data_IF_122838173623
#
_entry.id   IF_122838173623
#
_cell.length_a   1.000
_cell.length_b   1.000
_cell.length_c   1.000
_cell.angle_alpha   90.00
_cell.angle_beta   90.00
_cell.angle_gamma   90.00
#
_symmetry.space_group_name_H-M   'P 1'
#
loop_
_entity.id
_entity.type
_entity.pdbx_description
1 polymer ?
#
# COMPACT_ATOMS: atom_id res chain seq x y z
N UNK A 1 50.18 -5.54 -93.00
CA UNK A 1 49.03 -5.44 -92.66
C UNK A 1 48.76 -6.62 -91.03
N UNK A 2 48.46 -5.85 -90.13
CA UNK A 2 48.09 -6.49 -88.32
C UNK A 2 47.43 -5.61 -87.95
N UNK A 3 46.48 -5.43 -87.80
CA UNK A 3 45.31 -5.21 -87.11
C UNK A 3 45.73 -5.33 -85.53
N UNK A 4 45.90 -4.06 -84.46
CA UNK A 4 45.56 -4.82 -82.99
C UNK A 4 44.55 -3.88 -82.61
N UNK A 5 43.18 -4.46 -82.30
CA UNK A 5 42.17 -3.86 -81.60
C UNK A 5 42.29 -3.48 -80.04
N UNK A 6 41.89 -2.08 -79.83
CA UNK A 6 41.72 -1.59 -78.77
C UNK A 6 40.22 -2.47 -78.03
N UNK A 7 41.24 -2.78 -77.12
CA UNK A 7 39.62 -2.99 -75.97
C UNK A 7 39.13 -2.09 -74.96
N UNK A 8 38.65 -1.40 -75.13
CA UNK A 8 37.71 -0.66 -73.86
C UNK A 8 37.62 -1.34 -72.47
N UNK A 9 38.18 -0.54 -71.19
CA UNK A 9 37.66 -1.61 -69.70
C UNK A 9 36.67 -0.60 -69.63
N UNK A 10 35.36 -1.12 -68.97
CA UNK A 10 34.21 -0.22 -68.80
C UNK A 10 34.29 -0.53 -66.75
N UNK A 11 34.65 0.64 -66.17
CA UNK A 11 34.23 0.54 -65.11
C UNK A 11 33.31 -0.03 -64.49
N UNK A 12 32.67 -0.21 -63.77
CA UNK A 12 31.42 -0.48 -62.84
C UNK A 12 31.84 0.05 -61.93
N UNK A 13 31.07 1.09 -61.44
CA UNK A 13 30.72 1.62 -60.37
C UNK A 13 29.76 0.68 -59.66
N UNK A 14 30.20 0.29 -58.33
CA UNK A 14 29.25 -0.86 -57.42
C UNK A 14 28.18 0.77 -56.28
N UNK A 15 27.45 0.61 -56.48
CA UNK A 15 26.86 1.63 -55.61
C UNK A 15 26.22 1.00 -54.45
N UNK A 16 26.70 1.26 -53.08
CA UNK A 16 26.61 0.61 -51.69
C UNK A 16 25.08 1.25 -51.69
N UNK A 17 24.36 0.11 -50.50
CA UNK A 17 23.13 0.13 -50.17
C UNK A 17 23.15 1.19 -48.88
N UNK A 18 22.70 1.96 -49.05
CA UNK A 18 22.57 3.12 -47.60
C UNK A 18 21.93 2.67 -46.42
N UNK A 19 22.69 2.07 -45.24
CA UNK A 19 22.31 1.81 -44.35
C UNK A 19 21.26 2.75 -43.72
N UNK A 20 20.07 2.65 -43.43
CA UNK A 20 18.88 3.79 -42.65
C UNK A 20 19.79 2.86 -41.19
N UNK A 21 19.79 4.11 -40.10
CA UNK A 21 20.25 3.70 -38.88
C UNK A 21 18.93 2.79 -38.50
N UNK A 22 19.23 1.60 -37.69
CA UNK A 22 18.06 1.05 -37.01
C UNK A 22 17.26 1.77 -36.02
N UNK A 23 16.24 1.39 -36.08
CA UNK A 23 15.62 2.43 -34.82
C UNK A 23 15.66 2.00 -33.68
N UNK A 24 16.43 2.51 -32.82
CA UNK A 24 16.89 1.90 -31.39
C UNK A 24 15.12 1.66 -30.79
N UNK A 25 15.60 0.51 -30.40
CA UNK A 25 13.63 -0.08 -29.30
C UNK A 25 14.06 0.87 -28.56
N UNK A 26 13.03 1.85 -28.13
CA UNK A 26 12.55 2.45 -27.06
C UNK A 26 13.04 1.45 -25.54
N UNK A 27 14.07 1.77 -25.12
CA UNK A 27 14.23 0.78 -23.60
C UNK A 27 13.11 0.25 -22.81
N UNK A 28 12.57 -0.78 -22.92
CA UNK A 28 11.67 -1.69 -21.78
C UNK A 28 11.64 -1.41 -20.74
N UNK A 29 11.11 -0.58 -19.89
CA UNK A 29 11.25 -0.28 -17.91
C UNK A 29 11.21 -2.06 -18.21
N UNK A 30 12.43 -2.60 -17.45
CA UNK A 30 12.59 -3.63 -16.67
C UNK A 30 11.72 -4.01 -15.70
N UNK A 31 11.22 -4.65 -15.60
CA UNK A 31 10.12 -5.41 -14.05
C UNK A 31 11.33 -5.17 -12.63
N UNK A 32 11.22 -5.15 -11.23
CA UNK A 32 11.96 -4.45 -10.91
C UNK A 32 10.88 -5.96 -9.37
N UNK A 33 12.13 -6.80 -9.20
CA UNK A 33 11.50 -7.65 -8.58
C UNK A 33 12.34 -7.50 -6.87
N UNK A 34 11.76 -7.42 -5.67
CA UNK A 34 11.99 -6.80 -4.29
C UNK A 34 11.58 -8.23 -3.07
N UNK A 35 12.38 -8.71 -2.38
CA UNK A 35 12.08 -9.32 -1.48
C UNK A 35 12.16 -9.09 0.12
N UNK A 36 12.97 -7.95 0.44
CA UNK A 36 13.29 -7.48 1.14
C UNK A 36 11.90 -7.02 2.34
N UNK A 37 11.69 -7.14 3.54
CA UNK A 37 10.70 -6.49 4.48
C UNK A 37 9.99 -5.19 3.82
N UNK A 38 10.84 -4.30 3.83
CA UNK A 38 10.59 -2.65 3.72
C UNK A 38 10.99 -2.42 2.21
N UNK A 39 11.10 -3.49 1.47
CA UNK A 39 11.90 -2.89 0.28
C UNK A 39 10.54 -1.86 -0.91
N UNK A 40 10.82 -1.24 -1.23
CA UNK A 40 9.72 -0.48 -2.39
C UNK A 40 10.48 0.28 -3.50
N UNK A 41 9.62 0.43 -4.74
CA UNK A 41 9.58 0.88 -5.51
C UNK A 41 8.41 2.52 -6.24
N UNK A 42 9.54 3.58 -6.47
CA UNK A 42 8.50 4.94 -7.15
C UNK A 42 8.19 4.73 -8.35
N UNK A 43 7.06 4.67 -8.56
CA UNK A 43 6.66 4.88 -9.91
C UNK A 43 5.56 5.62 -10.25
N UNK A 44 5.56 6.69 -11.67
CA UNK A 44 4.33 6.96 -11.77
C UNK A 44 3.19 8.02 -10.94
N UNK A 45 3.31 7.81 -10.15
CA UNK A 45 2.97 8.81 -8.74
C UNK A 45 2.45 7.10 -7.76
N UNK A 46 2.92 6.48 -7.90
CA UNK A 46 2.55 5.70 -6.89
C UNK A 46 4.17 5.26 -6.27
N UNK A 47 4.14 4.87 -4.64
CA UNK A 47 5.29 4.12 -3.76
C UNK A 47 4.41 2.55 -3.63
N UNK A 48 5.14 1.71 -4.31
CA UNK A 48 4.62 0.20 -4.24
C UNK A 48 5.35 -0.83 -3.63
N UNK A 49 5.19 -1.23 -2.30
CA UNK A 49 5.75 -1.84 -1.01
C UNK A 49 5.89 -2.89 -0.90
N UNK A 50 6.74 -3.94 -0.59
CA UNK A 50 6.40 -5.22 -0.74
C UNK A 50 5.73 -5.27 1.01
N UNK A 51 6.44 -4.63 2.01
CA UNK A 51 5.52 -4.01 3.19
C UNK A 51 5.36 -5.82 3.95
N UNK A 52 6.49 -6.56 4.60
CA UNK A 52 6.22 -7.61 5.56
C UNK A 52 6.41 -7.23 6.96
N UNK A 53 5.23 -6.30 7.57
CA UNK A 53 5.53 -5.82 8.33
C UNK A 53 5.06 -6.59 9.85
N UNK A 54 4.17 -8.06 9.49
CA UNK A 54 4.17 -9.18 10.09
C UNK A 54 4.59 -10.60 9.78
N UNK A 55 5.60 -10.27 9.15
CA UNK A 55 6.35 -11.46 8.58
C UNK A 55 6.79 -12.77 9.95
N UNK A 56 6.66 -11.74 11.07
CA UNK A 56 6.96 -12.47 12.44
C UNK A 56 6.24 -13.48 13.08
N UNK A 57 4.62 -13.05 12.71
CA UNK A 57 3.78 -13.46 13.13
C UNK A 57 3.29 -15.16 12.35
N UNK A 58 4.28 -15.81 11.48
CA UNK A 58 4.75 -17.06 10.58
C UNK A 58 5.97 -17.77 10.44
N UNK A 59 5.78 -18.37 9.07
CA UNK A 59 7.03 -19.16 9.10
C UNK A 59 6.89 -18.62 7.06
N UNK A 60 7.62 -18.21 6.08
CA UNK A 60 7.37 -17.50 4.80
C UNK A 60 8.47 -17.19 4.09
N UNK A 61 8.17 -16.52 2.83
CA UNK A 61 8.61 -15.35 2.36
C UNK A 61 7.55 -15.19 1.41
N UNK A 62 7.71 -13.56 0.87
CA UNK A 62 7.21 -12.94 -0.47
C UNK A 62 7.80 -12.31 -1.00
N UNK A 63 7.85 -12.01 -2.31
CA UNK A 63 8.27 -11.04 -3.01
C UNK A 63 7.68 -10.82 -3.61
N UNK A 64 7.91 -8.95 -4.13
CA UNK A 64 7.07 -8.27 -4.88
C UNK A 64 7.64 -7.76 -5.72
N UNK A 65 6.87 -7.90 -7.38
CA UNK A 65 7.18 -7.41 -8.56
C UNK A 65 6.77 -6.13 -8.97
N UNK A 66 7.37 -4.90 -9.52
CA UNK A 66 6.90 -4.16 -9.81
C UNK A 66 7.42 -4.05 -11.77
N UNK A 67 6.24 -3.74 -12.76
CA UNK A 67 6.27 -3.86 -13.80
C UNK A 67 6.23 -2.43 -14.07
N UNK A 68 5.93 -1.75 -13.26
CA UNK A 68 5.74 0.26 -13.38
C UNK A 68 4.21 0.30 -14.06
N UNK A 69 4.26 1.82 -14.63
CA UNK A 69 2.95 2.50 -14.81
C UNK A 69 2.73 2.00 -16.78
N UNK A 70 2.35 1.50 -16.77
CA UNK A 70 1.38 2.09 -18.47
C UNK A 70 0.06 2.50 -18.66
N UNK A 71 -0.07 3.39 -19.98
CA UNK A 71 -0.98 4.19 -19.51
C UNK A 71 -2.22 4.31 -18.42
N UNK A 72 -1.45 5.09 -17.94
CA UNK A 72 -2.05 5.51 -16.44
C UNK A 72 -2.68 4.16 -15.18
N UNK A 73 -1.66 2.95 -15.40
CA UNK A 73 -2.25 2.11 -14.95
C UNK A 73 -1.05 1.40 -14.25
N UNK A 74 -0.68 1.25 -13.08
CA UNK A 74 0.16 0.54 -12.56
C UNK A 74 -0.11 -1.05 -13.13
N UNK A 75 1.21 -1.71 -12.83
CA UNK A 75 0.91 -2.82 -12.73
C UNK A 75 2.35 -3.64 -11.86
N UNK A 76 1.94 -4.35 -10.91
CA UNK A 76 2.69 -5.37 -9.85
C UNK A 76 2.16 -6.40 -9.81
N UNK A 77 2.70 -7.68 -9.09
CA UNK A 77 2.66 -8.70 -8.19
C UNK A 77 2.94 -9.19 -7.37
N UNK A 78 2.82 -10.02 -6.02
CA UNK A 78 3.43 -10.93 -5.33
C UNK A 78 3.45 -11.89 -5.48
N UNK A 79 4.29 -12.32 -4.90
CA UNK A 79 4.34 -13.89 -4.76
C UNK A 79 4.88 -14.40 -3.52
N UNK A 80 4.22 -15.48 -2.58
CA UNK A 80 4.67 -15.36 -1.08
C UNK A 80 3.71 -17.20 -0.70
N UNK A 81 4.41 -17.56 0.14
CA UNK A 81 3.81 -18.41 0.71
C UNK A 81 4.01 -18.54 2.66
N UNK A 82 2.85 -18.49 3.16
CA UNK A 82 3.06 -18.40 4.80
C UNK A 82 2.37 -19.03 5.31
N UNK A 83 2.62 -19.55 6.33
CA UNK A 83 2.24 -20.22 7.15
C UNK A 83 2.75 -20.07 8.85
N UNK A 84 1.61 -20.43 9.57
CA UNK A 84 1.68 -20.38 10.73
C UNK A 84 1.05 -19.20 11.23
N UNK A 85 0.60 -18.49 12.89
CA UNK A 85 -0.09 -17.11 12.82
C UNK A 85 -1.74 -17.48 12.05
N UNK A 86 -2.63 -18.12 11.86
CA UNK A 86 -4.01 -18.09 10.83
C UNK A 86 -4.74 -17.49 10.82
N UNK A 87 -4.61 -16.69 11.94
CA UNK A 87 -5.22 -15.38 12.44
C UNK A 87 -4.23 -14.05 12.36
N UNK A 88 -3.17 -14.32 12.01
CA UNK A 88 -2.62 -12.23 12.31
C UNK A 88 -2.13 -12.49 10.24
N UNK A 89 -2.03 -11.37 10.14
CA UNK A 89 -1.64 -11.14 8.80
C UNK A 89 -0.19 -11.24 8.35
N UNK A 90 0.63 -11.14 7.92
CA UNK A 90 1.66 -10.90 7.47
C UNK A 90 2.48 -10.09 6.72
N UNK A 91 1.66 -9.52 5.54
CA UNK A 91 2.08 -8.79 5.00
C UNK A 91 1.02 -7.35 4.50
N UNK A 92 1.26 -6.40 3.83
CA UNK A 92 0.10 -5.63 3.12
C UNK A 92 1.04 -5.07 1.54
N UNK A 93 1.33 -6.17 0.87
CA UNK A 93 2.08 -5.50 -0.69
C UNK A 93 0.65 -4.80 -1.49
N UNK A 94 1.17 -3.31 -1.20
CA UNK A 94 0.11 -2.29 -1.96
C UNK A 94 0.73 -1.45 -2.72
N UNK A 95 -0.22 -0.60 -3.51
CA UNK A 95 0.81 0.91 -4.31
C UNK A 95 0.23 2.02 -3.66
N UNK A 96 0.62 2.91 -2.71
CA UNK A 96 0.08 4.49 -2.37
C UNK A 96 0.28 5.39 -3.39
N UNK A 97 -0.62 5.82 -3.52
CA UNK A 97 -0.58 6.85 -4.47
C UNK A 97 0.23 8.37 -3.99
N UNK A 98 0.61 9.02 -4.95
CA UNK A 98 1.51 10.12 -3.93
C UNK A 98 0.57 11.27 -4.37
N UNK A 99 -0.59 11.68 -3.44
CA UNK A 99 -1.74 12.70 -3.57
C UNK A 99 -1.39 13.67 -2.30
N UNK A 100 -1.86 14.48 -2.18
CA UNK A 100 -1.56 15.82 -1.21
C UNK A 100 -3.05 15.20 -0.50
N UNK A 101 -2.78 15.64 0.80
CA UNK A 101 -3.83 15.47 1.76
C UNK A 101 -5.15 16.42 1.84
N UNK A 102 -6.64 15.55 1.78
CA UNK A 102 -7.62 16.47 1.32
C UNK A 102 -8.50 16.23 2.33
N UNK A 103 -9.21 17.70 2.93
CA UNK A 103 -10.37 17.24 3.72
C UNK A 103 -11.19 16.41 3.28
N UNK A 104 -12.13 15.17 3.67
CA UNK A 104 -13.37 14.51 3.42
C UNK A 104 -14.32 15.50 3.15
N UNK A 105 -14.58 17.21 3.65
CA UNK A 105 -15.22 17.68 2.78
C UNK A 105 -14.95 18.46 1.73
N UNK A 106 -13.96 18.16 1.32
CA UNK A 106 -13.17 19.20 0.34
C UNK A 106 -13.48 18.36 -1.02
N UNK A 107 -12.84 16.90 -0.87
CA UNK A 107 -13.62 15.59 -1.71
C UNK A 107 -13.96 15.64 -2.30
N UNK A 108 -14.24 15.68 -3.84
CA UNK A 108 -15.41 16.12 -4.75
C UNK A 108 -15.28 14.58 -5.22
N UNK A 109 -14.44 13.43 -5.79
CA UNK A 109 -14.23 12.12 -6.36
C UNK A 109 -12.78 11.60 -6.07
N UNK A 110 -12.87 10.36 -5.81
CA UNK A 110 -11.46 9.77 -5.28
C UNK A 110 -12.03 8.41 -7.24
N UNK A 111 -11.99 8.84 -7.88
CA UNK A 111 -12.36 7.42 -8.77
C UNK A 111 -10.70 6.54 -8.99
N UNK A 112 -11.52 5.30 -9.25
CA UNK A 112 -10.36 4.26 -9.13
C UNK A 112 -10.48 2.99 -9.70
N UNK A 113 -9.48 2.52 -10.57
CA UNK A 113 -9.70 0.94 -11.43
C UNK A 113 -8.79 0.22 -10.78
N UNK A 114 -9.12 -1.00 -10.96
CA UNK A 114 -8.53 -2.28 -10.46
C UNK A 114 -8.79 -3.44 -10.76
N UNK A 115 -8.24 -3.93 -12.02
CA UNK A 115 -7.43 -5.07 -12.23
C UNK A 115 -7.37 -5.71 -11.71
N UNK A 116 -7.52 -7.48 -10.95
CA UNK A 116 -6.43 -7.99 -10.36
C UNK A 116 -6.82 -9.35 -10.04
N UNK A 117 -5.98 -10.66 -9.87
CA UNK A 117 -6.26 -12.13 -10.31
C UNK A 117 -4.98 -12.73 -8.86
N UNK A 118 -5.74 -14.20 -8.79
CA UNK A 118 -5.05 -14.67 -7.34
C UNK A 118 -4.76 -15.69 -8.17
N UNK A 119 -3.49 -16.38 -7.78
CA UNK A 119 -3.19 -18.22 -7.65
C UNK A 119 -2.87 -18.80 -6.95
N UNK A 120 -2.46 -20.14 -6.53
CA UNK A 120 -2.29 -20.26 -5.28
C UNK A 120 -3.07 -21.70 -4.37
N UNK A 121 -2.30 -22.40 -3.42
CA UNK A 121 -3.33 -23.15 -2.66
C UNK A 121 -3.56 -23.04 -1.26
N UNK A 122 -4.63 -23.50 -0.53
CA UNK A 122 -5.19 -22.96 0.58
C UNK A 122 -5.12 -21.50 1.31
N UNK A 123 -5.14 -20.36 0.33
CA UNK A 123 -4.96 -19.15 0.40
C UNK A 123 -6.04 -18.67 1.38
N UNK A 124 -5.50 -17.64 2.52
CA UNK A 124 -6.03 -17.49 3.16
C UNK A 124 -5.94 -16.14 2.82
N UNK A 125 -6.44 -14.90 2.53
CA UNK A 125 -6.28 -13.60 2.10
C UNK A 125 -7.31 -12.74 1.89
N UNK A 126 -6.77 -11.67 2.16
CA UNK A 126 -7.95 -10.27 1.26
C UNK A 126 -7.03 -9.22 0.40
N UNK A 127 -8.04 -8.80 -0.82
CA UNK A 127 -7.56 -7.54 -1.67
C UNK A 127 -8.07 -6.55 -1.39
N UNK A 128 -7.63 -5.45 -1.38
CA UNK A 128 -8.15 -4.52 -0.51
C UNK A 128 -7.69 -2.85 -0.98
N UNK A 129 -8.49 -1.84 -1.19
CA UNK A 129 -8.01 -0.43 -0.71
C UNK A 129 -7.96 -0.72 0.84
N UNK A 130 -7.14 0.54 1.05
CA UNK A 130 -6.72 0.73 2.65
C UNK A 130 -6.51 2.05 2.61
N UNK A 131 -7.73 3.63 3.30
CA UNK A 131 -7.56 4.33 3.30
C UNK A 131 -7.14 5.04 4.93
N UNK A 132 -6.45 6.19 4.72
CA UNK A 132 -5.93 6.53 6.46
C UNK A 132 -6.47 8.00 6.80
N UNK A 133 -7.22 8.14 7.64
CA UNK A 133 -7.60 9.78 8.24
C UNK A 133 -7.21 9.84 9.55
N UNK A 134 -7.26 11.34 10.11
CA UNK A 134 -7.12 12.09 11.13
C UNK A 134 -7.36 13.06 10.84
N UNK A 135 -7.65 14.27 11.99
CA UNK A 135 -8.23 15.21 12.61
C UNK A 135 -7.13 15.97 11.69
N UNK A 136 -5.85 16.17 12.08
CA UNK A 136 -5.03 17.04 12.11
C UNK A 136 -4.05 17.23 11.00
N UNK A 137 -3.98 16.15 9.85
CA UNK A 137 -3.89 16.53 8.76
C UNK A 137 -2.24 15.62 8.59
N UNK A 138 -2.12 15.03 9.60
CA UNK A 138 -0.93 14.62 10.19
C UNK A 138 -0.71 13.10 9.65
N UNK A 139 0.35 12.35 9.98
CA UNK A 139 0.67 10.62 9.78
C UNK A 139 0.50 9.57 10.60
N UNK A 140 -0.43 10.22 12.07
CA UNK A 140 -0.91 9.16 12.74
C UNK A 140 -2.70 9.19 12.45
N UNK A 141 -2.55 8.08 12.39
CA UNK A 141 -4.20 7.52 12.26
C UNK A 141 -5.66 7.54 13.27
N UNK A 142 -6.52 8.25 13.11
CA UNK A 142 -7.33 8.18 13.91
C UNK A 142 -8.57 7.08 13.46
N UNK A 143 -8.69 7.16 11.85
CA UNK A 143 -9.31 6.06 11.39
C UNK A 143 -8.76 5.17 10.14
N UNK A 144 -9.15 4.11 9.91
CA UNK A 144 -8.88 3.09 8.71
C UNK A 144 -10.48 2.99 7.95
N UNK A 145 -10.05 3.21 6.66
CA UNK A 145 -11.47 2.68 5.67
C UNK A 145 -10.65 1.66 4.56
N UNK A 146 -11.52 0.10 5.08
CA UNK A 146 -10.92 -0.08 4.27
C UNK A 146 -11.96 -0.78 2.93
N UNK A 147 -12.06 -1.29 2.20
CA UNK A 147 -12.88 -1.53 0.93
C UNK A 147 -12.13 -2.84 0.35
N UNK A 148 -12.54 -4.18 0.78
CA UNK A 148 -12.46 -5.72 0.74
C UNK A 148 -12.77 -6.12 -0.55
N UNK A 149 -12.68 -5.98 -2.24
CA UNK A 149 -12.52 -6.51 -3.12
C UNK A 149 -12.95 -7.97 -2.92
N UNK A 150 -12.28 -8.78 -2.35
CA UNK A 150 -12.36 -10.07 -1.94
C UNK A 150 -11.78 -10.53 -0.54
N UNK A 151 -12.02 -11.17 0.07
CA UNK A 151 -12.15 -12.13 1.40
C UNK A 151 -11.67 -13.63 0.80
N UNK A 152 -11.07 -14.18 0.21
CA UNK A 152 -10.14 -15.70 0.22
C UNK A 152 -10.41 -16.36 1.41
N UNK A 153 -10.79 -17.61 1.47
CA UNK A 153 -10.74 -18.37 2.25
C UNK A 153 -11.00 -18.36 3.68
N UNK A 154 -11.37 -17.92 3.79
CA UNK A 154 -12.11 -17.09 5.25
C UNK A 154 -11.81 -16.25 5.59
N UNK A 155 -10.86 -15.19 5.43
CA UNK A 155 -10.15 -14.21 5.93
C UNK A 155 -11.50 -13.48 6.18
N UNK A 156 -11.12 -12.50 7.26
CA UNK A 156 -12.25 -11.75 7.87
C UNK A 156 -12.01 -10.23 8.08
N UNK A 157 -12.40 -9.40 8.40
CA UNK A 157 -12.23 -8.07 8.72
C UNK A 157 -12.03 -7.80 10.03
N UNK A 158 -11.28 -6.62 10.34
CA UNK A 158 -11.65 -6.12 12.09
C UNK A 158 -13.13 -5.90 12.66
N UNK A 159 -13.88 -6.58 13.51
CA UNK A 159 -14.80 -6.55 14.22
C UNK A 159 -14.99 -7.19 15.39
N UNK A 160 -16.21 -5.40 15.93
CA UNK A 160 -15.79 -5.59 17.72
C UNK A 160 -17.20 -6.73 17.92
N UNK A 161 -18.05 -7.04 17.16
CA UNK A 161 -19.09 -8.18 17.35
C UNK A 161 -19.04 -9.53 16.25
N UNK A 162 -18.16 -9.67 15.40
CA UNK A 162 -18.24 -10.49 14.72
C UNK A 162 -19.18 -10.74 13.70
N UNK A 163 -20.04 -9.49 13.25
CA UNK A 163 -21.43 -9.16 12.78
C UNK A 163 -20.76 -7.85 11.77
N UNK A 164 -21.22 -8.15 10.90
CA UNK A 164 -21.97 -6.86 9.99
C UNK A 164 -22.97 -6.00 10.65
N UNK A 165 -22.18 -4.17 10.59
CA UNK A 165 -22.95 -3.52 10.80
C UNK A 165 -24.11 -2.86 10.29
N UNK A 166 -24.21 -3.11 8.72
CA UNK A 166 -24.75 -2.59 7.77
C UNK A 166 -24.57 -3.64 6.50
N UNK A 167 -25.87 -3.66 5.46
CA UNK A 167 -25.23 -3.79 3.91
C UNK A 167 -25.62 -2.86 2.89
N UNK A 168 -24.73 -2.26 2.31
CA UNK A 168 -25.19 -1.33 1.34
C UNK A 168 -24.54 -1.41 0.24
N UNK A 169 -25.52 -1.21 -1.02
CA UNK A 169 -24.83 -1.30 -2.55
C UNK A 169 -24.28 0.41 -3.05
N UNK A 170 -23.15 0.38 -3.46
CA UNK A 170 -22.36 1.54 -3.06
C UNK A 170 -21.27 1.20 -4.64
N UNK A 171 -20.44 1.63 -5.16
CA UNK A 171 -20.35 1.64 -6.75
C UNK A 171 -20.30 0.13 -7.95
N UNK A 172 -21.97 0.28 -7.78
CA UNK A 172 -22.40 -0.69 -8.85
C UNK A 172 -22.48 -2.17 -7.80
N UNK A 173 -21.58 -2.26 -6.72
CA UNK A 173 -21.78 -3.87 -5.72
C UNK A 173 -22.57 -3.76 -4.38
N UNK A 174 -22.72 -4.75 -4.02
CA UNK A 174 -23.02 -4.94 -2.67
C UNK A 174 -21.45 -4.97 -1.54
N UNK A 175 -21.89 -4.64 -0.17
CA UNK A 175 -20.96 -4.72 0.36
C UNK A 175 -21.48 -4.80 2.15
N UNK A 176 -20.90 -5.26 2.64
CA UNK A 176 -21.51 -5.84 3.94
C UNK A 176 -20.30 -4.73 5.08
N UNK A 177 -20.67 -3.46 5.91
CA UNK A 177 -19.70 -3.65 6.59
C UNK A 177 -19.40 -3.69 7.87
N UNK A 178 -18.44 -3.63 8.55
CA UNK A 178 -18.05 -4.21 9.51
C UNK A 178 -17.12 -2.64 10.11
N UNK A 179 -17.21 -2.76 11.50
CA UNK A 179 -16.54 -1.98 12.05
C UNK A 179 -16.26 -2.40 13.68
N UNK A 180 -14.57 -2.32 13.61
CA UNK A 180 -13.93 -2.61 15.04
C UNK A 180 -12.80 -1.51 15.30
N UNK A 181 -12.02 -1.96 16.36
CA UNK A 181 -10.98 -1.05 16.95
C UNK A 181 -9.63 -1.89 16.77
N UNK A 182 -8.43 -0.74 16.42
CA UNK A 182 -7.24 -1.57 16.26
C UNK A 182 -6.31 -0.18 16.80
N UNK A 183 -5.98 -0.86 18.20
CA UNK A 183 -5.04 -0.10 18.85
C UNK A 183 -6.24 1.68 19.12
N UNK A 184 -5.86 2.65 18.68
CA UNK A 184 -6.37 3.97 18.97
C UNK A 184 -7.02 4.20 17.23
N UNK A 185 -7.14 3.43 16.74
CA UNK A 185 -8.11 3.25 15.24
C UNK A 185 -9.24 3.10 15.43
N UNK A 186 -10.16 3.68 14.69
CA UNK A 186 -11.61 3.07 14.32
C UNK A 186 -11.40 2.46 12.73
N UNK A 187 -11.75 1.44 12.70
CA UNK A 187 -11.56 0.52 11.56
C UNK A 187 -12.83 0.17 10.87
N UNK A 188 -13.32 0.67 9.77
CA UNK A 188 -14.71 0.64 8.98
C UNK A 188 -14.06 -0.32 7.50
N UNK A 189 -14.89 -1.43 7.40
CA UNK A 189 -14.24 -2.33 6.59
C UNK A 189 -15.46 -2.72 5.94
N UNK A 190 -15.68 -2.60 4.97
CA UNK A 190 -16.41 -3.11 3.66
C UNK A 190 -16.02 -4.18 2.89
N UNK A 191 -16.67 -5.32 2.88
CA UNK A 191 -16.62 -6.81 2.22
C UNK A 191 -17.17 -6.41 1.40
N UNK A 192 -16.89 -6.96 -0.11
CA UNK A 192 -17.78 -7.03 -1.21
C UNK A 192 -18.59 -8.53 -0.86
N UNK A 193 -20.31 -8.83 -1.15
CA UNK A 193 -20.42 -9.86 -1.05
C UNK A 193 -20.11 -11.11 -1.95
N UNK A 194 -19.60 -10.77 -3.38
CA UNK A 194 -19.11 -11.63 -4.33
C UNK A 194 -17.46 -10.69 -4.78
N UNK A 195 -16.34 -11.51 -5.19
CA UNK A 195 -15.06 -11.34 -5.33
C UNK A 195 -15.85 -10.33 -6.62
N UNK A 196 -14.81 -9.40 -6.50
CA UNK A 196 -14.79 -7.93 -7.42
C UNK A 196 -13.21 -8.10 -8.06
N UNK A 197 -12.97 -9.17 -9.03
CA UNK A 197 -11.85 -9.04 -10.01
C UNK A 197 -11.45 -7.72 -10.72
N UNK A 198 -12.54 -7.25 -10.80
CA UNK A 198 -12.47 -6.02 -11.82
C UNK A 198 -13.40 -4.74 -10.89
N UNK A 199 -12.75 -3.37 -10.48
CA UNK A 199 -13.35 -2.49 -9.53
C UNK A 199 -12.99 -1.19 -10.71
N UNK A 200 -14.76 -0.67 -11.25
CA UNK A 200 -14.29 0.76 -11.17
C UNK A 200 -15.28 1.79 -10.59
N UNK A 201 -14.80 2.38 -9.65
CA UNK A 201 -15.65 3.05 -9.11
C UNK A 201 -15.23 4.06 -8.30
N UNK A 202 -16.04 4.60 -7.56
CA UNK A 202 -15.41 6.03 -6.97
C UNK A 202 -15.29 5.86 -5.39
N UNK A 203 -14.38 5.79 -4.81
CA UNK A 203 -13.57 5.52 -3.52
C UNK A 203 -14.70 6.42 -2.35
N UNK A 204 -14.98 7.65 -3.20
CA UNK A 204 -15.35 8.72 -2.19
C UNK A 204 -16.87 8.04 -1.71
N UNK A 205 -17.90 7.31 -2.54
CA UNK A 205 -18.83 6.57 -2.25
C UNK A 205 -19.31 6.36 -1.08
N UNK A 206 -17.87 5.16 -0.53
CA UNK A 206 -17.67 4.75 1.01
C UNK A 206 -17.83 5.65 1.57
N UNK A 207 -16.76 6.79 1.79
CA UNK A 207 -16.64 7.64 2.77
C UNK A 207 -17.59 8.95 2.97
N UNK A 208 -18.61 9.00 2.19
CA UNK A 208 -19.78 9.95 2.00
C UNK A 208 -20.87 9.01 2.66
N UNK A 209 -20.70 7.62 2.70
CA UNK A 209 -21.44 6.61 3.02
C UNK A 209 -21.21 6.62 4.83
N UNK A 210 -20.25 6.74 5.14
CA UNK A 210 -19.54 6.82 6.30
C UNK A 210 -20.18 8.00 7.43
N UNK A 211 -20.02 9.46 6.71
CA UNK A 211 -20.42 10.19 6.92
C UNK A 211 -21.80 10.95 7.10
N UNK A 212 -22.88 10.47 6.07
CA UNK A 212 -24.00 10.03 6.32
C UNK A 212 -24.68 8.96 7.42
N UNK A 213 -24.16 7.92 7.70
CA UNK A 213 -25.19 6.96 8.25
C UNK A 213 -23.89 6.49 9.01
N UNK A 214 -22.82 6.40 9.77
CA UNK A 214 -21.81 6.36 11.14
C UNK A 214 -21.27 7.23 11.73
N UNK A 215 -21.70 8.56 11.18
CA UNK A 215 -21.18 9.85 12.79
C UNK A 215 -19.43 10.06 11.76
N UNK A 216 -19.07 9.52 10.79
CA UNK A 216 -17.78 9.79 10.39
C UNK A 216 -17.76 11.65 10.30
N UNK A 217 -16.63 12.59 10.58
CA UNK A 217 -16.98 13.48 10.23
C UNK A 217 -16.13 13.90 9.03
N UNK A 218 -16.81 14.84 8.25
CA UNK A 218 -16.17 15.32 7.42
C UNK A 218 -15.25 16.25 7.32
N UNK A 219 -14.81 16.61 8.39
CA UNK A 219 -13.23 17.39 9.07
C UNK A 219 -12.35 16.55 8.52
N UNK A 220 -12.72 15.25 8.56
CA UNK A 220 -11.32 14.55 8.58
C UNK A 220 -10.47 14.37 7.78
N UNK A 221 -9.11 14.53 7.66
CA UNK A 221 -8.14 14.34 6.54
C UNK A 221 -8.02 13.43 6.03
N UNK A 222 -8.37 13.24 4.85
CA UNK A 222 -7.51 11.70 3.93
C UNK A 222 -6.15 11.85 3.24
N UNK A 223 -5.38 11.35 4.11
CA UNK A 223 -3.52 11.67 3.57
C UNK A 223 -3.43 10.44 2.97
N UNK A 224 -3.82 9.01 2.85
CA UNK A 224 -3.26 8.33 2.27
C UNK A 224 -4.37 7.32 1.97
N UNK A 225 -4.30 6.78 0.52
CA UNK A 225 -4.87 5.74 -0.17
C UNK A 225 -3.99 4.78 -1.11
N UNK A 226 -3.93 3.29 -0.53
CA UNK A 226 -3.81 2.35 -0.81
C UNK A 226 -4.38 1.22 -1.39
N UNK A 227 -3.91 0.18 -2.16
CA UNK A 227 -4.32 -0.97 -2.60
C UNK A 227 -2.92 -1.87 -3.01
N UNK A 228 -3.92 -3.27 -2.26
CA UNK A 228 -3.12 -4.84 -1.79
C UNK A 228 -3.66 -5.20 -1.32
N UNK A 229 -2.99 -6.59 -0.94
CA UNK A 229 -3.17 -7.77 -0.20
C UNK A 229 -2.59 -8.50 1.35
N UNK A 230 -3.74 -8.51 1.74
CA UNK A 230 -3.01 -8.76 3.23
C UNK A 230 -3.27 -10.83 3.29
N UNK A 231 -1.82 -11.04 3.20
CA UNK A 231 -2.17 -12.41 3.27
C UNK A 231 -2.24 -13.16 4.87
N UNK A 232 -2.42 -13.97 5.17
CA UNK A 232 -2.71 -15.15 6.58
C UNK A 232 -1.65 -16.38 6.74
N UNK A 233 -2.12 -16.87 5.35
CA UNK A 233 -1.64 -18.23 4.95
C UNK A 233 -1.96 -18.52 3.52
N UNK A 234 -1.28 -19.64 3.41
CA UNK A 234 -1.25 -20.11 1.88
C UNK A 234 0.52 -20.63 1.39
N UNK A 235 -0.29 -21.77 0.26
CA UNK A 235 1.34 -21.88 -0.64
C UNK A 235 0.95 -21.45 -2.23
N UNK A 236 2.23 -20.68 -2.55
CA UNK A 236 2.46 -21.18 -3.95
C UNK A 236 1.81 -19.76 -4.69
N UNK A 237 1.67 -18.98 -3.76
CA UNK A 237 0.43 -17.98 -3.68
C UNK A 237 1.07 -16.69 -5.02
N UNK A 238 0.07 -16.26 -5.74
CA UNK A 238 0.49 -14.94 -6.54
C UNK A 238 -0.77 -14.46 -6.52
N UNK A 239 -0.60 -13.40 -6.53
CA UNK A 239 -1.18 -11.95 -6.36
C UNK A 239 -0.82 -10.80 -7.57
N UNK A 240 -1.58 -10.93 -8.76
CA UNK A 240 -1.46 -10.18 -9.84
C UNK A 240 -2.86 -8.86 -9.95
N UNK A 241 -1.80 -7.51 -9.96
CA UNK A 241 -2.52 -6.36 -10.56
C UNK A 241 -1.88 -6.40 -11.93
N UNK A 242 -3.15 -6.59 -12.72
CA UNK A 242 -2.63 -6.17 -14.11
C UNK A 242 -2.78 -4.84 -14.76
N UNK A 243 -3.68 -3.55 -14.15
CA UNK A 243 -3.48 -2.34 -13.89
C UNK A 243 -5.08 -2.17 -12.74
N UNK A 244 -3.83 -0.76 -12.27
CA UNK A 244 -4.59 -0.20 -11.20
C UNK A 244 -4.32 1.74 -11.59
N UNK A 245 -5.65 2.11 -10.85
CA UNK A 245 -5.13 3.89 -10.93
C UNK A 245 -6.19 4.20 -9.88
N UNK A 246 -5.58 5.23 -9.57
CA UNK A 246 -6.74 5.98 -8.39
C UNK A 246 -6.05 7.77 -8.13
N UNK A 247 -7.49 8.54 -8.44
CA UNK A 247 -7.07 9.92 -8.24
C UNK A 247 -7.85 10.79 -7.24
N UNK A 248 -7.32 11.57 -6.51
CA UNK A 248 -8.19 12.63 -5.75
C UNK A 248 -8.60 13.82 -6.39
N UNK A 249 -9.54 14.18 -6.27
CA UNK A 249 -10.01 15.30 -6.84
C UNK A 249 -10.87 16.43 -5.75
N UNK A 250 -10.01 17.32 -4.94
CA UNK A 250 -10.38 18.31 -4.12
C UNK A 250 -10.55 19.83 -4.79
N UNK A 251 -11.60 20.22 -4.35
CA UNK A 251 -11.67 21.99 -4.34
C UNK A 251 -11.19 22.23 -3.54
N UNK A 252 -10.18 23.66 -4.06
CA UNK A 252 -9.33 24.71 -3.70
C UNK A 252 -10.06 25.08 -2.23
N UNK A 253 -9.91 24.12 -1.16
CA UNK A 253 -10.46 24.58 0.36
C UNK A 253 -9.38 25.47 0.85
N UNK A 254 -10.03 26.89 0.68
CA UNK A 254 -8.85 27.67 0.88
C UNK A 254 -8.41 27.80 2.40
N UNK A 255 -7.08 27.92 2.66
CA UNK A 255 -6.20 28.01 4.30
C UNK A 255 -6.98 28.81 5.12
N UNK A 256 -7.74 27.86 5.99
CA UNK A 256 -8.17 28.69 7.63
C UNK A 256 -7.71 29.80 7.48
N UNK A 257 -8.08 30.84 7.80
CA UNK A 257 -7.61 31.99 8.03
C UNK A 257 -7.74 32.18 9.62
N UNK A 258 -6.91 32.12 10.23
CA UNK A 258 -6.85 31.86 11.45
C UNK A 258 -6.56 33.83 11.81
N UNK A 259 -8.14 34.39 11.39
CA UNK A 259 -8.38 35.75 12.15
C UNK A 259 -8.00 35.85 13.54
N UNK A 260 -6.65 35.96 14.04
CA UNK A 260 -6.42 37.09 15.48
C UNK A 260 -7.48 38.05 15.27
N UNK A 261 -8.19 38.22 16.56
CA UNK A 261 -8.30 39.29 17.07
C UNK A 261 -7.37 40.28 17.38
N UNK A 262 -7.08 41.25 16.88
CA UNK A 262 -6.42 42.43 17.19
C UNK A 262 -6.59 43.03 18.30
N UNK A 263 -6.21 43.84 19.41
CA UNK A 263 -6.95 44.23 20.60
C UNK A 263 -6.77 45.81 19.94
N UNK A 264 -7.81 46.58 20.82
CA UNK A 264 -7.96 47.64 20.06
C UNK A 264 -9.34 48.33 21.26
N UNK A 265 -8.84 49.40 22.12
CA UNK A 265 -9.47 49.97 23.18
C UNK A 265 -10.98 50.74 23.07
N UNK A 266 -11.57 50.75 24.21
CA UNK A 266 -12.74 51.64 24.98
C UNK A 266 -13.39 53.19 23.70
N UNK A 267 -14.49 53.09 23.99
CA UNK A 267 -14.69 54.33 24.15
C UNK A 267 -16.44 54.02 24.82
N UNK A 268 -16.95 54.63 25.91
CA UNK A 268 -18.14 55.10 26.87
C UNK A 268 -19.52 55.16 26.06
N UNK A 269 -20.76 54.99 26.20
CA UNK A 269 -21.52 55.77 26.95
C UNK A 269 -23.05 55.20 27.18
N UNK A 270 -23.25 54.90 28.66
CA UNK A 270 -24.38 55.30 29.05
C UNK A 270 -25.59 55.20 28.97
N UNK A 271 -26.64 54.55 28.90
CA UNK A 271 -27.74 54.09 30.26
C UNK A 271 -29.31 53.61 29.82
N UNK A 272 -29.77 52.99 30.24
CA UNK A 272 -30.84 53.33 30.82
C UNK A 272 -31.74 52.01 31.18
N UNK A 273 -32.19 51.46 32.46
CA UNK A 273 -33.40 50.84 33.16
C UNK A 273 -34.11 49.92 32.16
N UNK A 274 -34.59 48.69 33.07
CA UNK A 274 -35.04 48.25 34.05
C UNK A 274 -36.15 47.14 34.18
N UNK A 275 -35.92 46.47 35.55
CA UNK A 275 -37.36 45.67 35.89
C UNK A 275 -36.78 43.78 35.74
N UNK A 276 -36.51 43.42 36.47
CA UNK A 276 -37.39 41.98 37.22
C UNK A 276 -38.75 42.21 37.84
N UNK A 277 -39.18 40.54 37.88
CA UNK A 277 -39.03 40.00 39.20
C UNK A 277 -39.40 38.50 38.53
N UNK A 278 -38.73 37.70 39.72
CA UNK A 278 -39.30 36.20 40.27
C UNK A 278 -40.13 35.16 39.66
N UNK A 279 -39.57 33.68 39.22
CA UNK A 279 -39.56 32.32 40.64
C UNK A 279 -39.43 31.79 39.97
N UNK A 280 -39.21 30.74 41.32
CA UNK A 280 -39.19 28.93 41.30
C UNK A 280 -39.11 27.91 39.87
N UNK A 281 -38.31 27.05 40.78
CA UNK A 281 -38.55 26.23 41.12
C UNK A 281 -38.12 24.67 40.64
N UNK A 282 -36.73 24.16 41.28
CA UNK A 282 -36.41 22.46 42.20
C UNK A 282 -37.03 21.66 41.48
N UNK A 283 -35.97 20.35 41.31
CA UNK A 283 -35.71 19.04 41.41
C UNK A 283 -35.60 18.32 40.36
N UNK A 284 -34.66 17.50 40.41
CA UNK A 284 -34.45 15.95 39.50
C UNK A 284 -35.69 15.34 40.16
N UNK A 285 -36.08 13.70 39.26
CA UNK A 285 -35.38 12.83 39.94
C UNK A 285 -34.82 11.76 39.09
N UNK A 286 -33.69 10.77 39.86
CA UNK A 286 -33.09 9.86 39.04
C UNK A 286 -34.01 8.38 38.63
N UNK A 287 -33.44 7.98 37.53
CA UNK A 287 -33.96 6.66 37.58
C UNK A 287 -32.73 5.72 37.52
N UNK A 288 -32.44 4.55 38.34
CA UNK A 288 -31.56 3.27 38.33
C UNK A 288 -32.48 2.11 37.71
N UNK A 289 -31.73 1.43 36.89
CA UNK A 289 -32.09 0.10 36.16
C UNK A 289 -31.41 -0.59 35.75
N UNK A 290 -31.17 -1.65 36.26
CA UNK A 290 -30.17 -2.72 36.31
C UNK A 290 -29.24 -3.56 35.06
N UNK A 291 -28.28 -4.36 36.01
CA UNK A 291 -27.46 -5.09 34.35
C UNK A 291 -28.28 -6.21 34.74
N UNK A 292 -28.21 -6.87 33.77
CA UNK A 292 -27.42 -8.07 33.89
C UNK A 292 -26.22 -8.92 33.11
N UNK A 293 -25.45 -9.23 34.05
CA UNK A 293 -23.87 -10.00 33.43
C UNK A 293 -24.52 -10.72 32.29
N UNK A 294 -23.38 -11.13 31.34
CA UNK A 294 -22.95 -12.34 30.57
C UNK A 294 -22.06 -12.44 30.52
N UNK A 295 -21.19 -13.20 30.71
CA UNK A 295 -19.40 -13.67 30.00
C UNK A 295 -19.18 -13.32 28.43
N UNK A 296 -18.50 -12.99 28.27
CA UNK A 296 -17.83 -12.69 26.91
C UNK A 296 -16.32 -13.61 26.58
N UNK A 297 -16.32 -14.60 26.09
CA UNK A 297 -15.20 -15.21 25.50
C UNK A 297 -14.71 -13.97 24.63
N UNK A 298 -13.39 -13.81 24.88
CA UNK A 298 -12.22 -12.87 24.48
C UNK A 298 -11.83 -13.50 23.32
N UNK A 299 -12.14 -13.23 22.01
CA UNK A 299 -11.25 -13.24 21.01
C UNK A 299 -10.09 -12.32 20.69
N UNK A 300 -8.52 -12.58 20.37
CA UNK A 300 -7.46 -11.81 20.28
C UNK A 300 -7.76 -10.05 19.38
N UNK A 301 -8.27 -9.18 19.73
CA UNK A 301 -8.21 -8.01 19.07
C UNK A 301 -6.41 -7.54 18.93
N UNK A 302 -6.21 -7.66 17.95
CA UNK A 302 -4.21 -7.45 17.24
C UNK A 302 -4.06 -6.79 15.83
N UNK A 303 -2.72 -5.69 16.60
CA UNK A 303 -2.68 -4.43 15.57
C UNK A 303 -1.63 -4.17 14.79
N UNK A 304 -1.88 -3.15 14.01
CA UNK A 304 -1.21 -3.00 13.19
C UNK A 304 -0.39 -1.52 13.31
N UNK A 305 0.96 -1.77 13.66
CA UNK A 305 2.20 -1.09 13.51
C UNK A 305 1.83 -0.04 12.53
N UNK A 306 1.36 1.50 12.93
CA UNK A 306 1.47 2.90 11.88
C UNK A 306 3.11 2.64 11.13
N UNK A 307 3.41 1.90 10.11
CA UNK A 307 4.92 2.01 9.37
C UNK A 307 4.88 3.70 8.60
N UNK A 308 5.18 4.73 9.67
CA UNK A 308 5.92 5.88 9.49
C UNK A 308 7.13 6.00 9.56
N UNK A 309 7.60 6.45 8.75
CA UNK A 309 9.28 6.79 8.38
C UNK A 309 9.77 7.17 9.57
N UNK A 310 10.81 6.38 9.74
CA UNK A 310 12.09 6.99 10.58
C UNK A 310 13.43 7.49 9.10
N UNK A 311 13.44 8.62 8.99
CA UNK A 311 14.29 9.00 8.08
C UNK A 311 16.19 8.65 8.68
N UNK A 312 16.89 7.73 7.78
CA UNK A 312 18.05 7.52 8.66
C UNK A 312 19.09 8.23 7.85
N UNK A 313 19.23 9.41 9.06
CA UNK A 313 20.47 10.18 9.00
C UNK A 313 21.74 9.74 8.47
N UNK A 314 22.69 10.13 7.29
CA UNK A 314 23.71 9.85 6.64
C UNK A 314 24.79 9.57 7.51
N UNK A 315 24.97 8.67 7.97
CA UNK A 315 26.44 8.03 8.42
C UNK A 315 27.83 7.90 7.94
N UNK A 316 28.76 8.66 7.79
CA UNK A 316 29.72 9.04 7.24
C UNK A 316 30.75 7.59 6.99
N UNK A 317 30.94 7.21 6.15
CA UNK A 317 32.00 6.04 5.24
C UNK A 317 32.76 6.29 6.07
N UNK A 318 33.71 5.34 6.63
CA UNK A 318 35.13 5.64 6.85
C UNK A 318 36.56 5.33 5.84
N UNK A 319 37.16 6.22 5.66
CA UNK A 319 38.21 6.34 4.62
C UNK A 319 39.54 4.79 5.02
N UNK A 320 39.86 4.06 4.23
CA UNK A 320 41.38 3.41 4.87
C UNK A 320 42.81 4.17 5.61
N UNK A 321 43.58 3.20 6.40
CA UNK A 321 44.50 3.27 6.42
C UNK A 321 45.24 2.27 5.78
N UNK A 322 46.48 1.86 5.75
CA UNK A 322 46.99 0.97 5.54
C UNK A 322 48.42 0.77 6.49
N UNK A 323 48.60 -0.67 6.01
CA UNK A 323 50.03 -1.20 6.01
C UNK A 323 50.56 -1.33 7.81
N UNK A 324 51.10 -2.81 7.42
CA UNK A 324 52.38 -3.02 8.10
C UNK A 324 52.78 -4.67 7.71
N UNK A 325 53.73 -4.73 6.81
CA UNK A 325 54.20 -5.95 6.98
C UNK A 325 54.74 -6.99 7.81
N UNK A 326 54.47 -8.15 7.35
CA UNK A 326 55.94 -9.48 8.65
C UNK A 326 55.65 -10.24 7.77
N UNK A 327 56.76 -11.12 7.17
CA UNK A 327 56.92 -12.41 6.53
C UNK A 327 57.48 -13.53 7.31
N UNK A 328 56.82 -14.56 6.48
CA UNK A 328 57.85 -15.66 5.86
C UNK A 328 57.92 -16.79 7.86
N UNK A 329 57.75 -18.11 7.30
CA UNK A 329 57.93 -19.21 6.65
C UNK A 329 56.99 -20.53 6.45
N UNK A 330 57.45 -21.07 5.22
CA UNK A 330 57.63 -22.44 4.80
C UNK A 330 58.36 -23.42 4.95
N UNK A 331 58.00 -24.57 5.36
CA UNK A 331 59.07 -25.59 5.05
C UNK A 331 58.42 -27.01 3.77
N UNK A 332 58.93 -27.17 2.85
CA UNK A 332 59.70 -28.09 2.20
C UNK A 332 58.90 -29.34 2.16
N UNK A 333 58.23 -29.31 0.69
CA UNK A 333 58.26 -30.79 -0.17
C UNK A 333 58.92 -31.99 0.57
N UNK A 334 58.04 -33.10 0.38
CA UNK A 334 58.80 -34.40 0.32
C UNK A 334 57.84 -35.26 -1.31
N UNK A 335 58.48 -35.75 -1.81
CA UNK A 335 58.30 -36.26 -3.35
C UNK A 335 57.89 -37.64 -2.80
N UNK A 336 57.23 -38.25 -3.26
CA UNK A 336 56.55 -39.77 -3.32
C UNK A 336 56.13 -40.57 -4.68
N UNK A 337 56.41 -41.12 -5.27
CA UNK A 337 56.00 -41.81 -6.51
C UNK A 337 55.16 -43.17 -6.56
N UNK A 338 54.70 -42.81 -7.78
CA UNK A 338 53.80 -44.41 -7.84
C UNK A 338 53.39 -45.26 -7.60
N UNK A 339 51.69 -45.52 -7.72
CA UNK A 339 51.15 -46.80 -8.79
C UNK A 339 49.93 -46.76 -9.36
N UNK A 340 49.83 -46.48 -10.13
CA UNK A 340 48.52 -46.86 -11.20
C UNK A 340 48.47 -48.46 -11.08
N UNK A 341 46.29 -48.77 -10.68
CA UNK A 341 45.69 -49.83 -11.20
C UNK A 341 44.42 -49.46 -11.32
N UNK A 342 44.27 -49.83 -12.87
CA UNK A 342 42.71 -49.92 -13.66
C UNK A 342 42.11 -51.02 -12.98
N UNK A 343 40.98 -51.19 -13.09
CA UNK A 343 39.83 -51.94 -13.31
C UNK A 343 38.79 -52.08 -12.15
N UNK A 344 37.15 -52.08 -12.00
CA UNK A 344 36.32 -52.78 -13.22
C UNK A 344 34.85 -52.30 -12.20
N UNK A 345 34.53 -51.32 -12.92
CA UNK A 345 33.35 -51.57 -14.11
C UNK A 345 31.80 -52.80 -13.10
N UNK A 346 30.80 -52.62 -13.48
CA UNK A 346 29.34 -53.58 -13.00
C UNK A 346 29.03 -53.10 -12.02
N UNK A 347 27.46 -52.68 -11.67
CA UNK A 347 26.73 -52.81 -12.82
C UNK A 347 26.30 -51.42 -12.06
#
# INVERSE_FOLDING_TARGET
MQFISFFGLATLVAAAPSQNPTRTQPLEKRATTLCGQWDSVETGGYTIYNNLWGQDNGSGSQCLTVEGVTNGLAAWSSTWSWSGGSSSVKSYSNAVVSADAARISAISSIPSKWEWSYTGTDIVANVAYDLFSNTDCGDTPEYEIMIWLSALGGAGPISSTGSSIATVTLAGASWNLWQGQNNQMTVFSFVAASDQNSFNGDLNDFIQYLVESHGYSGSQCLYSIGAGTEPFTGTNAEFITTGYSVSVSAGDSGSDETTTPSQAQSSSVETSTATQPQSSSTATPTVTLSQPSNESTTTPVQSQPSSVETTPSAQPQPTSVGTTTSARAQPTSGTGCSRRRKRRVSV
#
